data_IF_829208543889
#
_entry.id   IF_829208543889
#
_cell.length_a   1.000
_cell.length_b   1.000
_cell.length_c   1.000
_cell.angle_alpha   90.00
_cell.angle_beta   90.00
_cell.angle_gamma   90.00
#
_symmetry.space_group_name_H-M   'P 1'
#
loop_
_entity.id
_entity.type
_entity.pdbx_description
1 polymer ?
#
# COMPACT_ATOMS: atom_id res chain seq x y z
N UNK A 1 0.19 -19.79 -14.70
CA UNK A 1 -0.60 -19.33 -12.81
C UNK A 1 -1.59 -18.43 -13.81
N UNK A 2 -2.69 -18.56 -13.26
CA UNK A 2 -3.97 -18.03 -13.44
C UNK A 2 -4.04 -16.64 -13.08
N UNK A 3 -3.92 -15.30 -12.95
CA UNK A 3 -3.75 -14.30 -11.99
C UNK A 3 -4.93 -14.59 -11.31
N UNK A 4 -5.24 -14.93 -10.13
CA UNK A 4 -6.41 -14.72 -9.26
C UNK A 4 -6.48 -12.99 -9.16
N UNK A 5 -7.88 -12.55 -9.59
CA UNK A 5 -8.57 -11.07 -8.88
C UNK A 5 -9.32 -11.40 -8.04
N UNK A 6 -9.23 -10.71 -6.96
CA UNK A 6 -9.91 -11.24 -5.33
C UNK A 6 -10.89 -9.95 -5.01
N UNK A 7 -11.67 -9.94 -4.69
CA UNK A 7 -12.63 -9.11 -3.72
C UNK A 7 -12.28 -9.38 -2.37
N UNK A 8 -12.10 -7.65 -2.19
CA UNK A 8 -12.12 -7.16 -0.56
C UNK A 8 -13.65 -7.21 -0.23
N UNK A 9 -13.64 -8.36 0.36
CA UNK A 9 -15.13 -7.73 1.93
C UNK A 9 -14.83 -7.45 2.44
N UNK A 10 -15.98 -6.01 2.69
CA UNK A 10 -16.36 -5.68 4.10
C UNK A 10 -15.45 -3.89 3.35
N UNK A 11 -14.75 -3.67 2.27
CA UNK A 11 -14.14 -2.99 1.72
C UNK A 11 -14.97 -1.82 1.31
N UNK A 12 -15.38 -0.29 2.05
CA UNK A 12 -16.02 0.55 1.42
C UNK A 12 -15.19 1.52 0.65
N UNK A 13 -15.65 1.22 -1.07
CA UNK A 13 -14.66 2.78 -1.61
C UNK A 13 -15.47 3.77 -0.96
N UNK A 14 -13.98 4.70 -0.91
CA UNK A 14 -13.59 6.18 -0.45
C UNK A 14 -14.52 7.02 -1.14
N UNK A 15 -14.59 6.63 -2.82
CA UNK A 15 -15.17 7.82 -3.62
C UNK A 15 -16.72 7.70 -3.96
N UNK A 16 -17.41 6.27 -4.07
CA UNK A 16 -18.59 5.83 -4.04
C UNK A 16 -19.35 5.63 -3.21
N UNK A 17 -18.42 5.10 -1.75
CA UNK A 17 -19.28 4.40 -0.72
C UNK A 17 -19.70 3.14 -0.69
N UNK A 18 -19.81 2.83 -2.14
CA UNK A 18 -20.19 1.39 -2.34
C UNK A 18 -19.57 0.41 -1.30
N UNK A 19 -20.06 -1.17 -0.83
CA UNK A 19 -19.59 -1.73 0.34
C UNK A 19 -18.95 -3.08 -0.50
N UNK A 20 -18.26 -3.72 -0.70
CA UNK A 20 -17.83 -5.00 -1.07
C UNK A 20 -17.96 -4.55 -2.83
N UNK A 21 -16.95 -3.36 -2.90
CA UNK A 21 -17.00 -3.20 -4.76
C UNK A 21 -15.05 -3.40 -4.95
N UNK A 22 -14.70 -3.41 -3.84
CA UNK A 22 -13.27 -3.30 -4.53
C UNK A 22 -12.35 -4.71 -4.31
N UNK A 23 -11.79 -4.51 -5.66
CA UNK A 23 -11.22 -5.70 -6.08
C UNK A 23 -9.95 -5.65 -6.12
N UNK A 24 -8.95 -6.75 -5.69
CA UNK A 24 -7.69 -6.74 -5.68
C UNK A 24 -7.11 -7.39 -6.73
N UNK A 25 -6.03 -6.90 -7.65
CA UNK A 25 -5.48 -7.67 -8.63
C UNK A 25 -4.04 -7.72 -9.04
N UNK A 26 -2.99 -8.55 -9.43
CA UNK A 26 -1.68 -8.08 -9.85
C UNK A 26 -1.38 -7.98 -11.34
N UNK A 27 -0.77 -6.87 -11.35
CA UNK A 27 -0.57 -6.64 -12.69
C UNK A 27 1.44 -5.63 -12.75
N UNK A 28 1.50 -6.68 -13.90
CA UNK A 28 3.05 -6.47 -13.78
C UNK A 28 3.98 -6.41 -12.42
N UNK A 29 3.64 -7.57 -11.38
CA UNK A 29 4.27 -7.42 -10.22
C UNK A 29 3.31 -6.57 -9.25
N UNK A 30 2.68 -6.03 -9.64
CA UNK A 30 2.48 -4.71 -8.48
C UNK A 30 1.07 -4.91 -8.23
N UNK A 31 0.83 -4.86 -7.07
CA UNK A 31 -0.89 -5.11 -6.06
C UNK A 31 -1.38 -3.66 -6.41
N UNK A 32 -2.68 -4.09 -7.16
CA UNK A 32 -3.91 -2.82 -7.50
C UNK A 32 -5.30 -2.89 -6.79
N UNK A 33 -5.68 -2.34 -6.71
CA UNK A 33 -7.25 -2.04 -5.63
C UNK A 33 -7.87 -1.50 -6.44
N UNK A 34 -9.02 -1.67 -7.41
CA UNK A 34 -9.79 -0.89 -8.28
C UNK A 34 -11.22 -1.16 -8.08
N UNK A 35 -12.15 -0.02 -7.86
CA UNK A 35 -13.83 -0.07 -7.38
C UNK A 35 -14.38 -0.60 -8.52
N UNK A 36 -14.99 -1.53 -8.50
CA UNK A 36 -16.10 -1.66 -9.87
C UNK A 36 -16.94 -0.90 -10.28
N UNK A 37 -17.33 -0.26 -9.28
CA UNK A 37 -18.54 0.44 -9.28
C UNK A 37 -18.36 2.20 -9.91
N UNK A 38 -17.23 2.37 -9.28
CA UNK A 38 -16.96 3.96 -9.54
C UNK A 38 -15.86 4.22 -10.74
N UNK A 39 -14.93 2.70 -10.65
CA UNK A 39 -13.76 3.20 -11.32
C UNK A 39 -12.37 3.36 -10.80
N UNK A 40 -12.54 3.48 -9.21
CA UNK A 40 -11.33 4.50 -8.50
C UNK A 40 -10.19 3.41 -8.38
N UNK A 41 -9.19 3.78 -8.54
CA UNK A 41 -8.11 2.89 -8.47
C UNK A 41 -7.09 3.24 -7.61
N UNK A 42 -6.81 2.75 -6.86
CA UNK A 42 -5.64 2.55 -5.43
C UNK A 42 -4.34 1.76 -5.75
N UNK A 43 -3.37 1.88 -6.37
CA UNK A 43 -2.25 1.27 -6.60
C UNK A 43 -1.33 1.54 -5.17
N UNK A 44 -1.05 0.61 -4.47
CA UNK A 44 -0.12 0.77 -3.10
C UNK A 44 1.36 1.49 -3.68
N UNK A 45 1.91 2.79 -3.83
CA UNK A 45 3.33 2.85 -3.83
C UNK A 45 4.34 2.07 -3.40
N UNK A 46 4.95 1.87 -3.65
CA UNK A 46 6.07 0.83 -3.16
C UNK A 46 7.02 1.98 -2.39
N UNK A 47 6.68 3.35 -2.21
CA UNK A 47 7.24 4.20 -1.80
C UNK A 47 6.35 4.75 -0.37
N UNK A 48 5.40 3.68 0.37
CA UNK A 48 5.78 4.26 1.48
C UNK A 48 6.19 3.06 2.36
N UNK A 49 7.16 2.52 2.24
CA UNK A 49 8.34 1.90 2.51
C UNK A 49 10.07 2.95 2.91
N UNK A 50 9.64 3.98 1.72
CA UNK A 50 10.98 4.71 2.03
C UNK A 50 10.61 5.72 2.93
N UNK A 51 9.88 6.22 3.48
CA UNK A 51 9.22 7.03 4.46
C UNK A 51 10.07 6.69 5.99
N UNK A 52 9.44 5.50 5.99
CA UNK A 52 9.81 5.12 7.89
C UNK A 52 11.29 4.61 7.61
N UNK A 53 11.94 4.63 7.01
CA UNK A 53 13.47 4.20 6.38
C UNK A 53 14.60 5.22 7.13
N UNK A 54 14.16 6.32 6.66
CA UNK A 54 14.64 7.65 7.03
C UNK A 54 14.34 8.02 8.28
N UNK A 55 13.37 8.23 8.78
CA UNK A 55 13.32 8.02 10.54
C UNK A 55 14.07 7.84 11.51
N UNK A 56 14.42 6.33 11.29
CA UNK A 56 15.36 6.24 12.19
C UNK A 56 16.92 6.18 12.04
N UNK A 57 17.40 7.06 10.70
CA UNK A 57 19.07 7.10 10.37
C UNK A 57 19.89 8.83 11.11
N UNK A 58 18.81 8.99 12.18
CA UNK A 58 19.33 10.20 13.24
C UNK A 58 19.55 9.72 14.28
N UNK A 59 20.12 8.50 14.47
CA UNK A 59 21.31 8.25 15.66
C UNK A 59 21.96 7.79 15.62
N UNK A 60 23.32 8.18 15.36
CA UNK A 60 24.69 7.13 15.32
C UNK A 60 25.20 7.38 16.38
N UNK A 61 25.09 6.76 17.92
CA UNK A 61 25.67 7.02 19.05
C UNK A 61 26.94 7.55 18.69
N UNK A 62 27.43 8.94 18.93
CA UNK A 62 28.97 8.63 18.36
C UNK A 62 29.42 8.71 20.19
N UNK A 63 30.24 7.36 20.59
CA UNK A 63 30.91 7.19 21.63
C UNK A 63 31.98 7.69 21.86
N UNK A 64 32.31 8.61 22.86
CA UNK A 64 33.79 9.27 23.20
C UNK A 64 34.57 8.79 24.40
N UNK A 65 35.34 7.91 23.98
CA UNK A 65 36.29 7.52 25.34
C UNK A 65 37.49 8.02 25.46
N UNK A 66 37.10 9.13 27.12
CA UNK A 66 38.25 10.06 27.28
C UNK A 66 37.92 10.82 28.15
N UNK A 67 36.92 10.57 29.52
CA UNK A 67 37.75 10.82 30.67
C UNK A 67 37.78 9.96 32.00
#
# INVERSE_FOLDING_TARGET
>A
MRQKKRFIAGASCPDCKAMDTMMLYREHDVEKVECVECGHKMAQPDNAVQASTRQFEQVIGVFKPGD
#
